data_IF_298154886145
#
_entry.id   IF_298154886145
#
_cell.length_a   1.000
_cell.length_b   1.000
_cell.length_c   1.000
_cell.angle_alpha   90.00
_cell.angle_beta   90.00
_cell.angle_gamma   90.00
#
_symmetry.space_group_name_H-M   'P 1'
#
loop_
_entity.id
_entity.type
_entity.pdbx_description
1 polymer ?
#
# COMPACT_ATOMS: atom_id res chain seq x y z
N UNK A 1 -19.36 2.06 -8.84
CA UNK A 1 -17.58 2.60 -8.67
C UNK A 1 -17.05 1.60 -7.19
N UNK A 2 -15.97 1.41 -7.29
CA UNK A 2 -15.40 1.04 -6.38
C UNK A 2 -14.04 1.43 -6.12
N UNK A 3 -13.49 1.96 -4.88
CA UNK A 3 -12.01 2.13 -4.50
C UNK A 3 -11.45 1.51 -3.27
N UNK A 4 -10.61 0.19 -3.46
CA UNK A 4 -10.48 -1.05 -2.68
C UNK A 4 -9.09 -0.71 -2.38
N UNK A 5 -8.71 -0.40 -1.22
CA UNK A 5 -7.63 -0.49 -0.29
C UNK A 5 -7.00 -1.45 -0.11
N UNK A 6 -5.42 -2.53 -0.53
CA UNK A 6 -5.03 -3.67 -0.13
C UNK A 6 -3.77 -3.03 0.82
N UNK A 7 -4.13 -3.84 1.76
CA UNK A 7 -2.92 -3.15 2.67
C UNK A 7 -2.39 -4.46 3.25
N UNK A 8 -1.44 -4.34 4.64
CA UNK A 8 -0.56 -5.70 4.89
C UNK A 8 1.01 -5.44 4.72
N UNK A 9 1.20 -6.31 5.76
CA UNK A 9 3.06 -5.76 5.59
C UNK A 9 4.01 -6.25 4.94
N UNK A 10 5.46 -5.89 4.69
CA UNK A 10 5.88 -6.38 3.26
C UNK A 10 6.24 -7.70 3.48
N UNK A 11 5.98 -8.33 2.30
CA UNK A 11 6.22 -9.99 1.92
C UNK A 11 4.84 -10.21 1.89
N UNK A 12 3.81 -9.91 1.98
CA UNK A 12 2.37 -10.40 1.96
C UNK A 12 1.89 -10.50 0.34
N UNK A 13 2.47 -10.14 -0.58
CA UNK A 13 2.32 -10.31 -1.91
C UNK A 13 0.93 -9.04 -2.60
N UNK A 14 1.20 -7.89 -1.98
CA UNK A 14 -0.02 -6.87 -2.11
C UNK A 14 0.77 -6.58 -3.86
N UNK A 15 2.02 -6.26 -4.12
CA UNK A 15 2.66 -5.57 -5.04
C UNK A 15 2.27 -6.90 -6.48
N UNK A 16 2.41 -7.92 -6.24
CA UNK A 16 2.07 -9.10 -7.10
C UNK A 16 -0.10 -9.43 -7.24
N UNK A 17 -0.39 -9.05 -6.61
CA UNK A 17 -1.89 -8.62 -6.69
C UNK A 17 -2.29 -7.42 -7.52
N UNK A 18 -1.40 -6.77 -7.43
CA UNK A 18 -1.90 -5.55 -7.87
C UNK A 18 -1.35 -5.86 -9.70
N UNK A 19 0.01 -6.33 -9.82
CA UNK A 19 0.18 -6.24 -11.69
C UNK A 19 -0.56 -7.33 -11.95
N UNK A 20 -1.12 -8.16 -11.43
CA UNK A 20 -2.73 -9.20 -12.20
C UNK A 20 -3.70 -8.04 -11.89
N UNK A 21 -4.39 -7.38 -10.86
CA UNK A 21 -5.62 -6.69 -11.59
C UNK A 21 -5.44 -5.42 -12.48
N UNK A 22 -4.02 -5.11 -12.94
CA UNK A 22 -3.55 -4.46 -14.26
C UNK A 22 -3.71 -5.18 -15.49
N UNK A 23 -3.33 -6.28 -15.13
CA UNK A 23 -3.32 -7.07 -16.70
C UNK A 23 -4.79 -7.25 -17.02
N UNK A 24 -5.74 -7.31 -15.85
CA UNK A 24 -7.01 -7.16 -16.26
C UNK A 24 -7.64 -6.15 -16.77
N UNK A 25 -7.06 -5.16 -16.54
CA UNK A 25 -6.88 -3.72 -17.07
C UNK A 25 -8.29 -2.79 -15.96
N UNK A 26 -7.83 -3.13 -14.85
CA UNK A 26 -8.23 -2.30 -13.53
C UNK A 26 -7.56 -1.33 -13.49
N UNK A 27 -7.61 -0.25 -13.17
CA UNK A 27 -6.74 0.97 -12.52
C UNK A 27 -6.33 0.68 -11.04
N UNK A 28 -4.79 0.65 -11.10
CA UNK A 28 -4.23 0.21 -10.14
C UNK A 28 -3.19 1.08 -9.21
N UNK A 29 -3.02 1.40 -8.33
CA UNK A 29 -2.01 2.78 -7.71
C UNK A 29 -1.24 1.85 -6.36
N UNK A 30 0.10 1.62 -6.42
CA UNK A 30 0.89 1.64 -5.20
C UNK A 30 1.80 3.19 -5.21
N UNK A 31 1.49 2.77 -3.72
CA UNK A 31 1.43 4.30 -3.43
C UNK A 31 2.98 4.12 -2.49
N UNK A 32 3.74 3.50 -2.37
CA UNK A 32 4.87 3.34 -1.99
C UNK A 32 6.30 4.56 -2.24
N UNK A 33 5.77 4.78 -3.76
CA UNK A 33 6.61 5.97 -4.73
C UNK A 33 5.41 6.97 -4.61
N UNK A 34 6.36 8.25 -4.17
CA UNK A 34 5.74 9.84 -5.06
C UNK A 34 4.23 10.40 -3.95
N UNK A 35 3.44 9.24 -3.32
CA UNK A 35 2.85 8.95 -2.30
C UNK A 35 3.13 9.43 -0.93
N UNK A 36 4.10 9.56 -0.22
CA UNK A 36 4.54 9.32 1.02
C UNK A 36 5.08 10.37 1.08
N UNK A 37 5.24 11.06 2.44
CA UNK A 37 5.92 12.42 3.21
C UNK A 37 6.35 11.95 4.98
N UNK A 38 7.16 12.25 5.61
CA UNK A 38 7.26 12.42 6.61
C UNK A 38 5.94 12.90 7.35
N UNK A 39 5.80 12.19 8.69
CA UNK A 39 4.60 12.44 9.32
C UNK A 39 5.06 12.41 10.68
N UNK A 40 4.22 13.02 11.62
CA UNK A 40 4.56 13.33 13.13
C UNK A 40 3.76 11.96 13.88
N UNK A 41 4.09 11.60 14.65
CA UNK A 41 3.37 10.60 15.58
C UNK A 41 3.64 10.34 16.79
N UNK A 42 3.04 10.12 17.83
CA UNK A 42 2.91 9.57 18.95
C UNK A 42 4.97 9.28 19.85
N UNK A 43 5.29 8.73 18.92
CA UNK A 43 6.88 7.63 19.28
C UNK A 43 7.21 8.62 18.36
N UNK A 44 7.40 9.51 17.29
CA UNK A 44 8.61 10.80 16.85
C UNK A 44 7.92 10.99 15.25
N UNK A 45 8.95 10.49 14.44
CA UNK A 45 8.43 11.04 13.06
C UNK A 45 8.87 9.50 12.22
N UNK A 46 7.59 9.45 11.16
CA UNK A 46 7.86 7.76 10.75
C UNK A 46 7.26 8.23 8.96
N UNK A 47 7.77 7.43 7.87
CA UNK A 47 7.10 7.97 7.07
C UNK A 47 5.70 7.09 6.43
N UNK A 48 4.46 8.62 6.46
CA UNK A 48 3.12 7.82 5.96
C UNK A 48 2.63 8.28 4.55
N UNK A 49 1.86 8.73 4.52
CA UNK A 49 0.90 8.96 3.19
C UNK A 49 0.90 10.51 3.49
N UNK A 50 1.59 11.06 2.30
CA UNK A 50 0.85 12.41 1.90
C UNK A 50 -0.08 12.84 2.05
N UNK A 51 -0.95 13.31 2.99
CA UNK A 51 -2.39 13.46 2.79
C UNK A 51 -3.12 14.06 1.85
N UNK A 52 -2.52 15.08 1.44
CA UNK A 52 -2.79 16.22 -0.01
C UNK A 52 -2.88 15.00 -1.32
N UNK A 53 -1.87 14.34 -1.23
CA UNK A 53 -1.59 13.31 -2.80
C UNK A 53 -2.83 12.30 -2.50
N UNK A 54 -2.66 11.83 -1.33
CA UNK A 54 -4.20 10.88 -1.24
C UNK A 54 -5.43 10.92 -1.33
N UNK A 55 -5.76 12.15 -1.16
CA UNK A 55 -6.95 13.13 -1.09
C UNK A 55 -7.44 13.24 -2.88
N UNK A 56 -6.01 13.88 -3.67
CA UNK A 56 -5.90 13.84 -4.62
C UNK A 56 -6.06 12.74 -5.90
N UNK A 57 -5.47 11.81 -5.28
CA UNK A 57 -5.83 10.24 -5.98
C UNK A 57 -6.93 9.60 -5.59
N UNK A 58 -7.72 9.93 -4.98
CA UNK A 58 -8.89 9.37 -4.25
C UNK A 58 -10.19 10.25 -4.92
N UNK A 59 -9.98 11.06 -5.16
CA UNK A 59 -11.05 12.32 -5.85
C UNK A 59 -10.41 12.07 -6.96
N UNK A 60 -9.78 12.20 -7.80
CA UNK A 60 -9.48 11.62 -9.29
C UNK A 60 -10.37 10.09 -9.82
N UNK A 61 -10.50 9.38 -8.90
CA UNK A 61 -10.94 7.79 -8.82
C UNK A 61 -12.39 7.77 -8.33
N UNK A 62 -12.97 8.84 -7.74
CA UNK A 62 -14.07 8.78 -7.58
C UNK A 62 -15.17 8.18 -8.55
N UNK A 63 -14.93 8.45 -9.58
CA UNK A 63 -15.77 7.99 -10.88
C UNK A 63 -15.03 6.37 -11.59
N UNK A 64 -14.31 5.68 -11.31
CA UNK A 64 -13.53 4.64 -11.23
C UNK A 64 -13.24 3.61 -10.63
N UNK A 65 -12.61 2.28 -11.13
CA UNK A 65 -12.59 1.48 -10.23
C UNK A 65 -11.42 1.39 -10.18
N UNK A 66 -10.80 1.20 -8.78
CA UNK A 66 -9.43 1.39 -8.25
C UNK A 66 -8.85 0.71 -7.09
N UNK A 67 -8.18 -0.18 -7.91
CA UNK A 67 -6.98 -1.36 -6.48
C UNK A 67 -6.24 0.20 -6.06
N UNK A 68 -6.08 0.19 -5.07
CA UNK A 68 -4.43 1.23 -3.85
C UNK A 68 -3.95 0.18 -3.03
N UNK A 69 -2.74 0.43 -2.82
CA UNK A 69 -1.82 -0.50 -2.41
C UNK A 69 -0.98 0.04 -0.96
N UNK A 70 -0.95 0.28 -0.36
CA UNK A 70 0.18 0.44 0.83
C UNK A 70 0.00 0.07 1.94
N UNK A 71 0.81 0.70 2.78
CA UNK A 71 1.02 -0.03 4.58
C UNK A 71 1.60 0.76 5.49
N UNK A 72 0.79 2.08 5.77
CA UNK A 72 1.65 3.22 6.40
C UNK A 72 0.73 3.65 7.91
N UNK A 73 1.51 4.29 8.67
CA UNK A 73 0.93 4.20 10.36
C UNK A 73 -0.37 5.03 10.33
N UNK A 74 -0.77 6.14 9.23
CA UNK A 74 -1.55 7.14 9.14
C UNK A 74 -3.19 6.72 8.04
N UNK A 75 -2.75 5.29 8.12
CA UNK A 75 -4.07 4.70 6.74
C UNK A 75 -5.42 5.05 7.17
N UNK A 76 -5.28 4.78 8.55
CA UNK A 76 -6.45 4.88 9.47
C UNK A 76 -7.27 5.91 9.40
N UNK A 77 -6.88 7.28 8.52
CA UNK A 77 -7.57 8.62 8.28
C UNK A 77 -8.63 8.42 7.09
N UNK A 78 -7.66 7.46 6.49
CA UNK A 78 -8.59 7.42 4.94
C UNK A 78 -9.57 6.59 4.86
N UNK A 79 -9.80 5.58 5.75
CA UNK A 79 -10.59 4.02 5.76
C UNK A 79 -12.42 4.48 5.49
N UNK A 80 -12.64 5.83 5.47
CA UNK A 80 -13.93 6.49 5.36
C UNK A 80 -14.05 6.88 3.72
N UNK A 81 -13.12 6.57 2.87
CA UNK A 81 -12.94 7.04 1.42
C UNK A 81 -13.36 5.49 0.89
N UNK A 82 -12.77 4.10 1.66
CA UNK A 82 -12.67 3.45 0.62
C UNK A 82 -13.60 2.53 0.54
N UNK A 83 -14.65 1.97 -0.58
CA UNK A 83 -15.26 0.67 -0.53
C UNK A 83 -15.36 -0.38 0.12
N UNK A 84 -14.12 -0.61 0.36
CA UNK A 84 -13.69 -2.28 0.81
C UNK A 84 -11.92 -1.48 1.45
N UNK A 85 -11.51 -2.28 2.74
CA UNK A 85 -9.98 -2.68 2.64
C UNK A 85 -9.68 -4.07 3.16
N UNK A 86 -8.83 -4.49 2.13
CA UNK A 86 -8.64 -6.17 2.43
C UNK A 86 -7.05 -6.27 2.71
N UNK A 87 -6.84 -6.84 4.14
CA UNK A 87 -5.69 -6.86 4.72
C UNK A 87 -4.57 -7.99 4.51
N UNK A 88 -4.12 -8.43 3.34
CA UNK A 88 -3.25 -9.48 3.11
C UNK A 88 -2.61 -9.85 4.37
N UNK A 89 -2.16 -10.91 4.96
CA UNK A 89 -1.91 -11.08 5.63
C UNK A 89 -1.08 -13.20 4.82
N UNK A 90 0.22 -13.45 6.07
CA UNK A 90 1.12 -14.43 5.76
C UNK A 90 1.68 -14.96 6.92
N UNK A 91 2.12 -16.09 6.81
CA UNK A 91 3.10 -16.50 8.38
C UNK A 91 4.60 -15.87 8.07
N UNK A 92 5.12 -15.42 8.67
CA UNK A 92 6.37 -15.05 9.26
C UNK A 92 7.69 -15.98 8.20
N UNK A 93 7.46 -17.24 8.69
CA UNK A 93 8.53 -17.79 7.63
C UNK A 93 8.44 -17.42 6.01
N UNK A 94 7.08 -17.64 5.48
CA UNK A 94 7.11 -17.55 4.24
C UNK A 94 7.19 -15.59 3.92
N UNK A 95 6.99 -14.51 4.31
CA UNK A 95 7.36 -13.34 4.28
C UNK A 95 8.72 -13.47 4.63
N UNK A 96 9.35 -13.78 5.16
CA UNK A 96 10.79 -14.00 5.57
C UNK A 96 11.44 -14.13 4.01
N UNK A 97 11.46 -15.09 3.93
CA UNK A 97 11.81 -16.18 2.67
C UNK A 97 11.35 -15.39 1.36
N UNK A 98 10.26 -14.60 1.22
CA UNK A 98 9.88 -13.63 0.01
C UNK A 98 10.21 -12.19 0.15
N UNK A 99 10.99 -11.74 1.43
CA UNK A 99 11.51 -10.52 1.24
C UNK A 99 13.24 -10.77 1.38
N UNK A 100 13.69 -12.10 1.53
CA UNK A 100 14.77 -12.24 1.08
C UNK A 100 15.30 -12.91 -0.46
N UNK A 101 14.74 -13.57 -1.11
CA UNK A 101 14.76 -13.92 -2.29
C UNK A 101 13.91 -12.72 -3.34
N UNK A 102 13.02 -11.89 -3.22
CA UNK A 102 12.98 -10.78 -3.95
C UNK A 102 13.89 -9.77 -4.69
N UNK A 103 13.94 -9.17 -6.14
CA UNK A 103 14.72 -8.65 -6.71
C UNK A 103 14.08 -6.72 -6.79
N UNK A 104 13.43 -6.78 -6.49
CA UNK A 104 12.43 -5.69 -7.20
C UNK A 104 11.62 -4.64 -5.58
N UNK A 105 12.48 -4.95 -4.46
CA UNK A 105 12.59 -3.96 -3.29
C UNK A 105 13.47 -4.42 -2.32
N UNK A 106 14.62 -3.12 -2.08
CA UNK A 106 15.61 -3.82 -0.72
C UNK A 106 15.20 -3.28 0.53
N UNK A 107 13.93 -3.48 0.97
CA UNK A 107 13.42 -3.53 2.37
C UNK A 107 13.43 -4.56 2.90
N UNK A 108 14.14 -4.59 4.02
CA UNK A 108 14.65 -5.93 4.81
C UNK A 108 15.88 -6.46 4.55
N UNK A 109 16.66 -5.87 3.93
CA UNK A 109 18.18 -6.04 3.06
C UNK A 109 18.98 -5.54 4.01
N UNK A 110 18.95 -4.67 4.35
CA UNK A 110 20.23 -3.97 5.08
C UNK A 110 20.62 -4.94 6.59
N UNK A 111 22.22 -4.71 6.50
CA UNK A 111 22.70 -5.76 7.55
C UNK A 111 22.21 -4.66 9.40
N UNK A 112 21.73 -5.93 9.87
CA UNK A 112 21.69 -5.61 11.32
C UNK A 112 23.02 -4.37 12.15
#
# INVERSE_FOLDING_TARGET
>A
MAIIFITGMSGVGKTTTLEHLALEGYHVVETDVGYTGVIETDQGTEIGWDEEKIQHLIDHYQDKDLFISGCYANQGKFYQYFDQVVLFTADLNTMFKRIDQRTNNNYGKTEA
#
